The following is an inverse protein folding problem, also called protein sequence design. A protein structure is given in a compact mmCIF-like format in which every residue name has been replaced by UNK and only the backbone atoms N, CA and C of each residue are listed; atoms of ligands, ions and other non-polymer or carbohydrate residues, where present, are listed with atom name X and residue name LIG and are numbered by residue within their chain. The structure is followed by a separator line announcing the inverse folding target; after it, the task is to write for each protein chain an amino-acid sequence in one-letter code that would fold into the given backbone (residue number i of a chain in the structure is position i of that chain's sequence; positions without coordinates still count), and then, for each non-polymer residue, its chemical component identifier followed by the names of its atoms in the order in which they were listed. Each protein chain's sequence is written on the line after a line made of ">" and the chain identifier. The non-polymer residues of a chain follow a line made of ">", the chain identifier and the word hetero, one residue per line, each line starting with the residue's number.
data_IF_310251931857
#
_entry.id   IF_310251931857
#
_cell.length_a   1.000
_cell.length_b   1.000
_cell.length_c   1.000
_cell.angle_alpha   90.00
_cell.angle_beta   90.00
_cell.angle_gamma   90.00
#
_symmetry.space_group_name_H-M   'P 1'
#
loop_
_entity.id
_entity.type
_entity.pdbx_description
1 polymer ?
#
# COMPACT_ATOMS: atom_id res chain seq x y z
N UNK A 1 -10.22 -5.10 -7.14
CA UNK A 1 -8.66 -5.81 -7.66
C UNK A 1 -8.62 -4.60 -8.65
N UNK A 2 -7.06 -4.27 -8.32
CA UNK A 2 -6.62 -3.54 -9.80
C UNK A 2 -6.00 -4.23 -10.72
N UNK A 3 -5.61 -5.23 -10.82
CA UNK A 3 -4.85 -6.40 -11.66
C UNK A 3 -5.41 -7.99 -11.89
N UNK A 4 -6.70 -8.37 -11.63
CA UNK A 4 -7.50 -9.36 -12.14
C UNK A 4 -7.05 -9.54 -13.68
N UNK A 5 -7.10 -11.21 -13.60
CA UNK A 5 -6.65 -11.23 -14.75
C UNK A 5 -8.13 -11.24 -16.16
N UNK A 6 -8.17 -10.39 -17.50
CA UNK A 6 -8.99 -10.10 -18.17
C UNK A 6 -9.87 -8.88 -17.86
N UNK A 7 -8.89 -7.87 -17.67
CA UNK A 7 -9.46 -6.55 -17.28
C UNK A 7 -9.56 -5.92 -18.84
N UNK A 8 -10.54 -4.99 -18.79
CA UNK A 8 -10.51 -4.11 -19.67
C UNK A 8 -10.23 -3.58 -20.32
N UNK A 9 -9.76 -2.47 -21.53
CA UNK A 9 -9.11 -1.08 -21.42
C UNK A 9 -9.73 -0.18 -20.81
N UNK A 10 -11.18 -0.29 -20.76
CA UNK A 10 -11.78 0.50 -20.24
C UNK A 10 -11.37 0.52 -18.48
N UNK A 11 -11.47 -0.21 -18.32
CA UNK A 11 -11.34 -0.76 -16.59
C UNK A 11 -10.17 -0.03 -16.21
N UNK A 12 -9.00 -0.48 -17.19
CA UNK A 12 -7.67 -0.24 -16.69
C UNK A 12 -7.37 1.53 -17.12
N UNK A 13 -7.90 2.57 -17.83
CA UNK A 13 -8.67 3.38 -17.65
C UNK A 13 -9.13 3.84 -16.57
N UNK A 14 -10.08 3.52 -16.11
CA UNK A 14 -10.84 4.01 -14.85
C UNK A 14 -9.63 3.88 -14.00
N UNK A 15 -8.74 2.61 -13.43
CA UNK A 15 -7.94 3.04 -12.70
C UNK A 15 -6.61 3.68 -13.03
N UNK A 16 -6.25 4.15 -13.72
CA UNK A 16 -5.06 4.88 -14.03
C UNK A 16 -5.94 6.68 -13.55
N UNK A 17 -6.91 6.86 -13.78
CA UNK A 17 -7.90 7.64 -13.54
C UNK A 17 -7.68 8.64 -11.99
N UNK A 18 -8.07 7.28 -11.39
CA UNK A 18 -8.45 6.83 -10.10
C UNK A 18 -6.44 7.31 -9.29
N UNK A 19 -5.80 6.45 -9.73
CA UNK A 19 -4.57 6.67 -9.52
C UNK A 19 -4.01 7.81 -9.29
N UNK A 20 -4.40 9.07 -10.71
CA UNK A 20 -4.14 10.20 -10.77
C UNK A 20 -4.28 11.00 -9.45
N UNK A 21 -5.56 10.59 -9.01
CA UNK A 21 -6.38 11.57 -8.01
C UNK A 21 -5.60 11.10 -6.48
N UNK A 22 -4.85 10.01 -6.37
CA UNK A 22 -4.27 9.79 -5.23
C UNK A 22 -2.74 10.28 -5.16
N UNK A 23 -1.93 10.10 -3.69
CA UNK A 23 -0.45 10.59 -4.16
C UNK A 23 -0.57 8.99 -4.15
N UNK A 24 1.06 9.09 -5.24
CA UNK A 24 1.78 7.81 -4.95
C UNK A 24 2.76 8.04 -4.11
N UNK A 25 2.82 6.86 -2.85
CA UNK A 25 4.07 6.95 -2.15
C UNK A 25 5.05 5.77 -2.84
N UNK A 26 6.17 5.80 -3.56
CA UNK A 26 6.76 4.68 -3.28
C UNK A 26 7.59 3.96 -2.35
N UNK A 27 8.26 2.89 -2.43
CA UNK A 27 8.79 2.13 -1.18
C UNK A 27 10.22 2.85 -1.26
N UNK A 28 10.40 3.71 -0.37
CA UNK A 28 12.04 3.51 0.08
C UNK A 28 12.60 3.01 1.18
N UNK A 29 13.85 2.97 1.48
CA UNK A 29 14.41 2.58 2.35
C UNK A 29 14.37 2.50 3.92
N UNK A 30 13.78 3.18 4.39
CA UNK A 30 12.99 4.02 5.48
C UNK A 30 12.12 2.97 5.67
N UNK A 31 11.08 3.11 4.38
CA UNK A 31 9.68 2.47 4.35
C UNK A 31 9.87 0.78 4.59
N UNK A 32 11.36 0.01 4.33
CA UNK A 32 11.33 -1.51 4.52
C UNK A 32 12.16 -1.57 5.78
N UNK A 33 12.66 -0.50 6.55
CA UNK A 33 13.52 -0.91 8.04
C UNK A 33 12.33 -0.98 8.38
N UNK A 34 11.10 -0.15 8.35
CA UNK A 34 9.93 -0.12 9.43
C UNK A 34 8.97 -1.45 9.20
N UNK A 35 8.74 -1.63 7.61
CA UNK A 35 7.97 -2.84 7.45
C UNK A 35 9.23 -3.86 7.95
N UNK A 36 10.21 -4.30 8.18
CA UNK A 36 10.75 -5.40 8.98
C UNK A 36 10.73 -5.14 10.23
N UNK A 37 10.73 -3.94 10.69
CA UNK A 37 10.51 -4.00 12.52
C UNK A 37 9.16 -4.15 12.56
N UNK A 38 7.84 -3.75 12.62
CA UNK A 38 6.71 -4.29 12.15
C UNK A 38 6.43 -5.99 11.82
N UNK A 39 7.01 -6.40 10.78
CA UNK A 39 6.73 -7.99 10.89
C UNK A 39 7.75 -8.76 11.85
N UNK A 40 8.34 -8.24 12.46
CA UNK A 40 9.32 -8.64 13.84
C UNK A 40 8.52 -8.67 15.09
N UNK A 41 7.68 -7.26 15.22
CA UNK A 41 7.15 -7.58 16.57
C UNK A 41 5.81 -7.95 16.43
N UNK A 42 5.29 -8.25 15.10
CA UNK A 42 3.62 -8.33 15.12
C UNK A 42 3.44 -9.47 13.86
N UNK A 43 2.08 -10.17 14.42
CA UNK A 43 2.01 -11.53 13.13
C UNK A 43 1.11 -10.83 12.08
N UNK A 44 1.91 -9.99 11.70
CA UNK A 44 0.98 -9.47 10.03
C UNK A 44 1.74 -9.66 8.97
N UNK A 45 0.38 -9.82 7.94
CA UNK A 45 0.69 -10.18 6.71
C UNK A 45 2.08 -8.99 5.80
N UNK A 46 2.38 -9.26 5.20
CA UNK A 46 3.48 -8.65 4.50
C UNK A 46 2.79 -7.75 3.73
N UNK A 47 1.79 -7.68 2.80
CA UNK A 47 0.95 -6.23 1.96
C UNK A 47 0.44 -5.17 3.33
N UNK A 48 0.22 -5.46 4.52
CA UNK A 48 -0.46 -4.98 5.65
C UNK A 48 0.43 -4.32 6.36
N UNK A 49 1.97 -4.89 6.31
CA UNK A 49 2.88 -4.27 7.74
C UNK A 49 3.74 -3.38 6.41
N UNK A 50 3.32 -3.39 5.15
CA UNK A 50 4.14 -2.38 3.98
C UNK A 50 2.89 -1.05 4.23
N UNK A 51 1.97 -1.22 4.43
CA UNK A 51 0.96 -0.11 4.38
C UNK A 51 0.78 0.55 5.64
N UNK A 52 1.14 -0.03 6.85
CA UNK A 52 1.44 0.19 8.04
C UNK A 52 2.49 1.09 8.07
N UNK A 53 3.90 0.61 7.69
CA UNK A 53 5.07 1.14 7.83
C UNK A 53 4.85 2.64 6.54
N UNK A 54 4.54 2.29 5.59
CA UNK A 54 4.09 3.78 4.51
C UNK A 54 3.12 4.73 5.26
N UNK A 55 1.72 4.23 6.40
CA UNK A 55 1.56 5.21 7.40
C UNK A 55 1.63 5.95 8.25
N UNK A 56 3.01 5.37 8.68
CA UNK A 56 4.02 5.70 9.92
C UNK A 56 4.76 6.33 9.49
N UNK A 57 5.11 6.52 8.10
CA UNK A 57 6.59 7.28 7.35
C UNK A 57 5.79 8.04 7.05
N UNK A 58 4.76 8.31 6.67
CA UNK A 58 4.20 9.81 6.24
C UNK A 58 3.10 10.20 7.45
N UNK A 59 3.06 10.10 8.67
CA UNK A 59 2.49 10.14 9.97
C UNK A 59 1.16 10.45 9.92
N UNK A 60 0.55 9.68 9.17
CA UNK A 60 -1.08 9.88 8.88
C UNK A 60 -1.74 7.70 9.94
N UNK A 61 -2.84 8.23 10.13
CA UNK A 61 -3.63 7.42 11.12
C UNK A 61 -3.62 6.25 10.30
N UNK A 62 -3.37 4.57 10.44
CA UNK A 62 -3.40 3.61 9.72
C UNK A 62 -4.68 3.49 10.40
N UNK A 63 -5.60 2.86 9.35
CA UNK A 63 -6.88 2.12 9.38
C UNK A 63 -6.80 0.79 8.67
N UNK A 64 -6.58 -0.67 9.91
CA UNK A 64 -6.88 -1.65 9.58
C UNK A 64 -8.36 -1.99 9.63
N UNK A 65 -8.90 -2.95 8.51
CA UNK A 65 -10.09 -3.45 9.27
C UNK A 65 -9.95 -5.35 9.69
N UNK A 66 -9.37 -5.48 10.39
CA UNK A 66 -8.96 -6.74 11.44
C UNK A 66 -10.28 -7.85 10.75
#
# INVERSE_FOLDING_TARGET
>A
MLGYKGITTEEQQEVKQFLNECIIIDINDEIKMQTIAIKQKHQMKLPDSIIAATSLFIEVPFANRR
#
